data_IF_824468555091
#
_entry.id   IF_824468555091
#
_cell.length_a   1.000
_cell.length_b   1.000
_cell.length_c   1.000
_cell.angle_alpha   90.00
_cell.angle_beta   90.00
_cell.angle_gamma   90.00
#
_symmetry.space_group_name_H-M   'P 1'
#
loop_
_entity.id
_entity.type
_entity.pdbx_description
1 polymer ?
#
# COMPACT_ATOMS: atom_id res chain seq x y z
N UNK A 1 -14.18 -24.86 43.07
CA UNK A 1 -14.76 -25.14 41.75
C UNK A 1 -13.79 -25.10 40.68
N UNK A 2 -13.14 -25.79 39.64
CA UNK A 2 -12.06 -25.87 38.91
C UNK A 2 -12.23 -24.72 37.91
N UNK A 3 -10.45 -24.08 37.65
CA UNK A 3 -9.80 -23.27 37.07
C UNK A 3 -10.33 -23.31 35.40
N UNK A 4 -10.30 -22.19 34.15
CA UNK A 4 -9.88 -21.61 34.03
C UNK A 4 -9.51 -20.55 33.51
N UNK A 5 -8.33 -20.49 33.22
CA UNK A 5 -6.85 -19.54 32.80
C UNK A 5 -7.63 -19.45 30.98
N UNK A 6 -8.31 -18.43 31.09
CA UNK A 6 -8.54 -17.83 29.41
C UNK A 6 -7.48 -16.97 29.00
N UNK A 7 -6.14 -17.57 28.34
CA UNK A 7 -5.30 -17.34 27.65
C UNK A 7 -5.47 -15.51 26.96
N UNK A 8 -4.46 -14.79 27.59
CA UNK A 8 -3.72 -13.91 26.99
C UNK A 8 -3.64 -14.43 25.51
N UNK A 9 -4.47 -13.74 24.14
CA UNK A 9 -4.53 -14.33 23.12
C UNK A 9 -3.60 -12.86 22.58
N UNK A 10 -1.94 -13.25 23.02
CA UNK A 10 -0.95 -11.98 22.09
C UNK A 10 -1.50 -12.42 20.62
N UNK A 11 -2.30 -11.79 19.67
CA UNK A 11 -2.26 -12.13 18.31
C UNK A 11 -0.80 -12.47 18.04
N UNK A 12 -0.23 -13.00 17.17
CA UNK A 12 0.99 -13.17 16.69
C UNK A 12 0.85 -11.76 15.80
N UNK A 13 1.72 -11.02 16.00
CA UNK A 13 2.14 -9.79 14.64
C UNK A 13 2.35 -10.93 13.41
N UNK A 14 1.29 -11.49 12.56
CA UNK A 14 1.53 -11.57 11.83
C UNK A 14 2.92 -11.25 10.13
N UNK A 15 3.68 -10.85 11.04
CA UNK A 15 4.76 -10.60 9.85
C UNK A 15 4.66 -11.28 9.12
N UNK A 16 4.00 -10.99 7.95
CA UNK A 16 4.14 -11.49 6.34
C UNK A 16 5.61 -11.43 5.96
N UNK A 17 6.55 -12.06 6.44
CA UNK A 17 7.89 -12.73 5.63
C UNK A 17 6.98 -12.49 3.97
N UNK A 18 7.53 -11.88 3.43
CA UNK A 18 7.91 -11.95 1.91
C UNK A 18 7.97 -13.24 1.88
N UNK A 19 7.62 -14.17 1.91
CA UNK A 19 7.89 -15.58 1.64
C UNK A 19 7.63 -16.17 -0.03
N UNK A 20 8.46 -15.23 -0.79
CA UNK A 20 8.78 -15.30 -2.02
C UNK A 20 9.96 -15.98 -1.74
N UNK A 21 10.30 -17.42 -1.66
CA UNK A 21 11.46 -18.21 -1.97
C UNK A 21 12.66 -16.93 -2.90
N UNK A 22 13.25 -16.63 -2.40
CA UNK A 22 14.35 -16.28 -2.99
C UNK A 22 15.65 -16.25 -2.30
N UNK A 23 16.94 -16.59 -2.01
CA UNK A 23 17.86 -16.33 -0.61
C UNK A 23 18.27 -14.93 -1.06
N UNK A 24 18.67 -13.95 0.38
CA UNK A 24 19.32 -13.15 0.74
C UNK A 24 20.05 -12.25 -1.15
N UNK A 25 19.60 -11.16 -1.18
CA UNK A 25 19.92 -10.23 -2.78
C UNK A 25 21.26 -10.40 -2.63
N UNK A 26 21.64 -10.69 -3.94
CA UNK A 26 23.17 -11.06 -4.13
C UNK A 26 23.63 -9.67 -4.31
N UNK A 27 22.82 -8.49 -4.47
CA UNK A 27 23.82 -7.05 -4.71
C UNK A 27 22.16 -5.99 -4.45
N UNK A 28 22.52 -4.68 -4.59
CA UNK A 28 22.09 -3.92 -3.90
C UNK A 28 20.62 -3.57 -5.31
N UNK A 29 20.54 -3.72 -6.58
CA UNK A 29 19.76 -4.19 -7.74
C UNK A 29 18.83 -4.66 -7.66
N UNK A 30 19.00 -6.14 -6.96
CA UNK A 30 18.44 -7.11 -6.73
C UNK A 30 17.26 -6.93 -5.42
N UNK A 31 18.11 -6.13 -4.44
CA UNK A 31 17.35 -5.84 -3.34
C UNK A 31 16.30 -4.67 -3.12
N UNK A 32 16.92 -3.65 -4.93
CA UNK A 32 15.92 -2.97 -4.65
C UNK A 32 14.48 -3.18 -5.83
N UNK A 33 14.80 -4.30 -6.62
CA UNK A 33 13.82 -4.91 -7.25
C UNK A 33 12.82 -5.42 -6.35
N UNK A 34 13.28 -6.31 -5.62
CA UNK A 34 12.48 -7.00 -4.59
C UNK A 34 11.63 -6.20 -3.98
N UNK A 35 12.34 -4.94 -3.03
CA UNK A 35 11.26 -3.77 -1.97
C UNK A 35 10.78 -3.12 -3.35
N UNK A 36 10.82 -2.68 -4.39
CA UNK A 36 10.15 -2.29 -5.03
C UNK A 36 8.72 -2.57 -5.60
N UNK A 37 9.40 -4.23 -6.02
CA UNK A 37 7.67 -5.09 -6.07
C UNK A 37 7.44 -4.83 -4.64
N UNK A 38 7.43 -5.24 -3.61
CA UNK A 38 6.84 -4.99 -2.34
C UNK A 38 6.00 -4.16 -1.73
N UNK A 39 7.07 -2.93 -2.36
CA UNK A 39 6.33 -1.48 -1.66
C UNK A 39 4.96 -1.17 -3.05
N UNK A 40 4.89 -1.48 -4.24
CA UNK A 40 4.30 -1.32 -4.86
C UNK A 40 2.89 -2.25 -4.87
N UNK A 41 3.16 -3.51 -4.45
CA UNK A 41 1.77 -4.18 -3.61
C UNK A 41 1.37 -3.97 -2.41
N UNK A 42 1.84 -3.36 -1.58
CA UNK A 42 1.86 -2.89 -0.34
C UNK A 42 0.77 -1.41 -0.65
N UNK A 43 1.27 -0.85 -1.59
CA UNK A 43 0.25 0.57 -1.98
C UNK A 43 -0.75 0.05 -2.68
N UNK A 44 -1.22 -0.64 -3.44
CA UNK A 44 -2.32 -1.33 -4.22
C UNK A 44 -3.20 -2.31 -2.77
N UNK A 45 -2.45 -2.47 -1.57
CA UNK A 45 -3.57 -2.89 -0.59
C UNK A 45 -4.55 -1.37 -0.28
N UNK A 46 -3.29 -0.57 0.04
CA UNK A 46 -3.70 0.48 0.99
C UNK A 46 -4.54 1.03 -0.12
N UNK A 47 -4.45 1.10 -1.03
CA UNK A 47 -5.86 1.98 -2.17
C UNK A 47 -6.90 1.69 -1.73
N UNK A 48 -6.71 -0.08 -1.64
CA UNK A 48 -8.15 -0.86 -1.64
C UNK A 48 -8.84 -0.24 -0.33
N UNK A 49 -8.07 -0.65 0.65
CA UNK A 49 -8.37 -0.07 2.09
C UNK A 49 -9.16 0.94 1.98
N UNK A 50 -8.22 2.33 1.69
CA UNK A 50 -8.56 3.41 1.57
C UNK A 50 -9.90 3.62 1.01
N UNK A 51 -10.61 3.03 -0.02
CA UNK A 51 -12.02 3.18 -0.82
C UNK A 51 -12.75 2.42 0.40
N UNK A 52 -12.43 1.27 1.37
CA UNK A 52 -13.32 1.06 1.86
C UNK A 52 -13.79 1.60 3.29
N UNK A 53 -12.44 2.37 4.03
CA UNK A 53 -12.80 3.10 4.85
C UNK A 53 -13.14 4.77 4.65
N UNK A 54 -13.32 4.81 3.37
CA UNK A 54 -14.25 5.83 3.12
C UNK A 54 -15.52 6.06 2.70
N UNK A 55 -16.15 4.97 2.09
CA UNK A 55 -17.87 4.38 1.85
C UNK A 55 -18.01 4.01 3.35
N UNK A 56 -17.33 3.40 4.18
CA UNK A 56 -17.55 3.20 6.02
C UNK A 56 -17.82 4.81 6.14
N UNK A 57 -17.17 5.67 6.62
CA UNK A 57 -16.91 6.63 6.32
C UNK A 57 -18.53 7.30 6.12
N UNK A 58 -18.49 7.61 4.72
CA UNK A 58 -19.84 8.22 4.44
C UNK A 58 -21.33 7.10 4.77
N UNK A 59 -21.06 5.88 4.91
CA UNK A 59 -22.39 5.04 5.68
C UNK A 59 -22.89 5.42 7.30
N UNK A 60 -21.40 5.57 7.97
CA UNK A 60 -21.23 6.06 8.86
C UNK A 60 -22.35 7.27 9.14
N UNK A 61 -21.75 8.45 8.42
CA UNK A 61 -22.45 9.67 8.55
C UNK A 61 -23.57 9.32 7.90
N UNK A 62 -24.33 8.47 7.31
CA UNK A 62 -25.60 8.48 6.65
C UNK A 62 -26.65 8.22 8.14
N UNK A 63 -25.92 6.97 8.89
CA UNK A 63 -26.51 6.45 10.02
C UNK A 63 -26.75 7.34 11.16
N UNK A 64 -25.74 7.47 11.59
CA UNK A 64 -25.51 9.38 12.47
C UNK A 64 -26.68 10.33 11.96
N UNK A 65 -26.84 10.46 10.55
CA UNK A 65 -27.95 11.66 10.42
C UNK A 65 -29.29 10.97 10.29
N UNK A 66 -29.07 9.68 9.75
CA UNK A 66 -30.68 9.12 10.29
C UNK A 66 -31.28 9.14 11.78
N UNK A 67 -30.73 9.16 12.56
CA UNK A 67 -30.79 9.05 13.91
C UNK A 67 -31.08 10.50 14.66
N UNK A 68 -30.04 11.43 13.95
CA UNK A 68 -30.60 13.20 14.48
C UNK A 68 -31.46 13.89 13.66
N UNK A 69 -32.28 13.63 12.19
CA UNK A 69 -32.58 14.20 11.20
C UNK A 69 -33.39 13.56 10.26
N UNK A 70 -33.31 12.12 10.11
CA UNK A 70 -33.46 11.63 9.21
C UNK A 70 -32.48 12.08 7.74
N UNK A 71 -32.80 10.54 6.99
CA UNK A 71 -31.57 10.49 5.41
C UNK A 71 -32.91 10.63 4.23
N UNK A 72 -32.73 11.54 3.49
CA UNK A 72 -33.49 11.68 2.73
C UNK A 72 -32.36 10.94 1.14
N UNK A 73 -33.40 10.67 0.56
CA UNK A 73 -33.11 10.27 -1.46
C UNK A 73 -32.06 11.17 -1.89
N UNK A 74 -32.00 12.24 -2.06
CA UNK A 74 -31.21 13.54 -2.24
C UNK A 74 -29.84 12.90 -1.63
N UNK A 75 -29.80 13.20 -0.21
CA UNK A 75 -28.55 12.94 0.50
C UNK A 75 -27.51 11.82 0.51
N UNK A 76 -28.75 10.66 0.49
CA UNK A 76 -28.19 8.83 0.14
C UNK A 76 -27.43 9.31 -1.35
N UNK A 77 -28.29 9.55 -2.47
CA UNK A 77 -27.72 9.34 -3.61
C UNK A 77 -26.46 10.34 -4.03
N UNK A 78 -26.60 11.43 -3.00
CA UNK A 78 -25.05 12.25 -3.23
C UNK A 78 -23.70 12.01 -3.13
N UNK A 79 -24.28 11.31 -1.42
CA UNK A 79 -23.27 10.76 -0.87
C UNK A 79 -22.57 9.12 -1.68
N UNK A 80 -23.71 8.51 -2.49
CA UNK A 80 -23.05 7.31 -3.34
C UNK A 80 -22.44 7.89 -4.49
N UNK A 81 -22.75 9.13 -5.29
CA UNK A 81 -22.22 9.70 -6.32
C UNK A 81 -20.62 9.87 -6.17
N UNK A 82 -20.92 10.85 -4.53
CA UNK A 82 -19.41 11.21 -4.36
C UNK A 82 -18.15 9.67 -4.03
N UNK A 83 -19.05 8.53 -3.77
CA UNK A 83 -17.95 7.44 -3.04
C UNK A 83 -17.18 6.84 -4.44
N UNK A 84 -18.45 7.21 -5.75
CA UNK A 84 -17.97 6.04 -6.64
C UNK A 84 -17.10 7.55 -7.38
N UNK A 85 -17.32 8.37 -7.37
CA UNK A 85 -16.37 9.25 -8.03
C UNK A 85 -14.69 9.05 -7.76
N UNK A 86 -15.37 8.53 -6.11
CA UNK A 86 -13.43 9.05 -5.60
C UNK A 86 -13.05 7.37 -5.57
N UNK A 87 -13.81 5.79 -5.97
CA UNK A 87 -13.65 5.14 -5.84
C UNK A 87 -13.08 4.66 -7.24
N UNK A 88 -13.74 5.59 -8.45
CA UNK A 88 -12.83 5.89 -9.73
C UNK A 88 -11.49 6.41 -9.71
N UNK A 89 -11.21 7.41 -8.90
CA UNK A 89 -10.11 7.99 -8.94
C UNK A 89 -8.55 6.77 -8.12
N UNK A 90 -9.64 6.03 -6.89
CA UNK A 90 -8.59 5.17 -6.67
C UNK A 90 -8.27 4.02 -7.45
N UNK A 91 -9.24 3.10 -8.17
CA UNK A 91 -8.63 2.40 -9.34
C UNK A 91 -8.03 3.07 -10.21
N UNK A 92 -8.09 4.50 -10.84
CA UNK A 92 -7.21 4.74 -11.55
C UNK A 92 -5.86 4.63 -10.88
N UNK A 93 -5.61 5.43 -9.62
CA UNK A 93 -3.90 4.74 -8.73
C UNK A 93 -3.71 3.46 -8.81
N UNK A 94 -4.71 2.48 -8.89
CA UNK A 94 -4.47 1.34 -8.16
C UNK A 94 -3.78 0.30 -9.72
N UNK A 95 -4.06 0.97 -11.14
CA UNK A 95 -3.55 0.72 -12.30
C UNK A 95 -2.01 1.31 -11.95
N UNK A 96 -1.57 2.46 -11.64
CA UNK A 96 -0.23 2.96 -11.31
C UNK A 96 0.45 1.61 -10.87
N UNK A 97 0.10 1.22 -9.41
CA UNK A 97 0.70 0.57 -8.44
C UNK A 97 1.13 -0.65 -9.26
N UNK A 98 -0.12 -1.26 -9.85
CA UNK A 98 -0.06 -2.28 -10.15
C UNK A 98 0.79 -2.63 -11.71
N UNK A 99 1.18 -1.87 -12.00
CA UNK A 99 2.02 -1.45 -13.32
C UNK A 99 3.57 -1.34 -12.76
N UNK A 100 3.85 -0.83 -11.72
CA UNK A 100 4.97 -0.68 -11.13
C UNK A 100 5.54 -1.98 -10.68
N UNK A 101 4.90 -2.63 -9.61
CA UNK A 101 4.15 -3.88 -9.42
C UNK A 101 5.00 -4.83 -9.93
N UNK A 102 4.19 -4.87 -11.59
CA UNK A 102 4.65 -5.60 -12.60
C UNK A 102 6.01 -5.26 -13.36
N UNK A 103 6.61 -4.19 -12.84
CA UNK A 103 8.01 -3.46 -13.45
C UNK A 103 8.73 -4.29 -13.03
N UNK A 104 8.81 -3.93 -11.58
CA UNK A 104 9.54 -4.00 -10.23
C UNK A 104 10.02 -5.91 -10.33
N UNK A 105 8.68 -6.53 -10.50
CA UNK A 105 8.28 -7.81 -10.25
C UNK A 105 8.93 -8.60 -11.93
N UNK A 106 9.18 -7.88 -12.75
CA UNK A 106 10.08 -8.27 -13.92
C UNK A 106 11.72 -7.79 -13.80
N UNK A 107 12.11 -6.90 -13.22
CA UNK A 107 13.75 -6.42 -12.68
C UNK A 107 13.89 -7.82 -11.78
N UNK A 108 12.73 -8.41 -10.45
CA UNK A 108 13.40 -9.28 -9.95
C UNK A 108 13.51 -10.79 -10.17
N UNK A 109 12.58 -10.92 -11.56
CA UNK A 109 12.84 -12.10 -12.01
C UNK A 109 13.98 -12.40 -13.01
N UNK A 110 14.79 -10.90 -13.68
CA UNK A 110 15.56 -10.38 -14.43
C UNK A 110 16.27 -10.44 -13.32
N UNK A 111 16.55 -10.54 -12.10
CA UNK A 111 17.78 -11.00 -11.52
C UNK A 111 18.51 -12.11 -10.77
N UNK A 112 17.03 -13.30 -11.31
CA UNK A 112 16.95 -14.72 -10.35
C UNK A 112 16.76 -15.76 -11.51
N UNK A 113 16.50 -15.46 -12.96
CA UNK A 113 16.08 -15.90 -13.88
C UNK A 113 17.02 -16.32 -14.89
N UNK A 114 17.33 -18.08 -15.27
CA UNK A 114 18.02 -18.49 -16.29
C UNK A 114 17.73 -18.01 -17.85
N UNK A 115 16.49 -17.35 -17.78
CA UNK A 115 16.06 -16.88 -19.23
C UNK A 115 15.55 -15.49 -19.13
N UNK A 116 16.70 -14.61 -19.82
CA UNK A 116 16.62 -13.20 -19.33
C UNK A 116 15.66 -12.55 -20.78
N UNK A 117 15.97 -13.35 -21.84
CA UNK A 117 15.15 -12.60 -23.22
C UNK A 117 13.44 -12.54 -22.92
N UNK A 118 12.91 -13.27 -21.95
CA UNK A 118 11.72 -13.09 -21.65
C UNK A 118 11.42 -12.12 -20.73
N UNK A 119 12.18 -12.19 -20.02
CA UNK A 119 12.08 -11.20 -18.63
C UNK A 119 12.22 -9.96 -19.34
N UNK A 120 12.55 -9.21 -20.62
CA UNK A 120 13.05 -8.22 -21.14
C UNK A 120 11.86 -7.76 -22.06
N UNK A 121 11.15 -8.76 -22.87
CA UNK A 121 10.31 -8.08 -23.06
C UNK A 121 9.12 -8.43 -22.79
N UNK A 122 8.85 -9.01 -21.64
CA UNK A 122 7.63 -8.24 -20.54
C UNK A 122 8.13 -7.14 -19.87
N UNK A 123 9.35 -6.31 -19.69
CA UNK A 123 9.73 -5.34 -19.04
C UNK A 123 9.30 -3.98 -20.60
N UNK A 124 9.68 -4.21 -21.36
CA UNK A 124 8.70 -3.44 -22.60
C UNK A 124 7.72 -3.09 -22.26
N UNK A 125 6.67 -4.28 -22.43
CA UNK A 125 5.26 -4.12 -22.34
C UNK A 125 4.99 -3.20 -20.77
N UNK A 126 5.57 -3.60 -19.78
CA UNK A 126 4.85 -2.75 -18.31
C UNK A 126 5.51 -1.24 -18.60
N UNK A 127 6.52 -0.67 -19.49
CA UNK A 127 6.80 0.45 -19.91
C UNK A 127 5.97 1.15 -20.63
N UNK A 128 5.47 0.63 -21.64
CA UNK A 128 4.88 0.79 -22.55
C UNK A 128 3.47 1.11 -21.96
N UNK A 129 3.15 0.26 -20.99
CA UNK A 129 1.76 0.44 -20.01
C UNK A 129 2.27 1.93 -19.37
N UNK A 130 3.26 2.30 -18.60
CA UNK A 130 3.67 3.27 -17.52
C UNK A 130 3.34 4.71 -18.15
N UNK A 131 4.24 4.60 -19.61
CA UNK A 131 3.67 5.74 -20.48
C UNK A 131 2.77 6.07 -21.06
N UNK A 132 1.87 4.89 -21.71
CA UNK A 132 0.87 5.32 -21.93
C UNK A 132 -0.46 5.98 -20.83
N UNK A 133 -0.02 6.00 -19.30
CA UNK A 133 -0.94 6.36 -18.40
C UNK A 133 -0.87 7.43 -18.27
N UNK A 134 0.95 7.74 -18.24
CA UNK A 134 1.36 9.10 -18.03
C UNK A 134 1.43 9.84 -19.34
N UNK A 135 0.51 10.67 -19.84
CA UNK A 135 0.49 11.42 -21.11
C UNK A 135 1.77 11.61 -21.89
N UNK A 136 2.52 11.38 -22.79
CA UNK A 136 3.72 11.18 -23.72
C UNK A 136 5.06 11.68 -22.88
N UNK A 137 5.93 10.76 -22.86
CA UNK A 137 7.24 10.81 -23.24
C UNK A 137 7.77 10.25 -24.76
N UNK A 138 8.86 10.30 -25.45
CA UNK A 138 9.35 9.47 -26.62
C UNK A 138 9.65 8.18 -26.23
N UNK A 139 9.56 7.21 -26.83
CA UNK A 139 9.80 5.89 -27.31
C UNK A 139 11.01 5.74 -26.93
N UNK A 140 11.58 5.18 -25.96
CA UNK A 140 13.24 4.49 -25.92
C UNK A 140 13.11 2.89 -25.64
N UNK A 141 12.92 2.43 -26.79
CA UNK A 141 13.09 0.60 -27.21
C UNK A 141 14.31 0.39 -25.68
N UNK A 142 14.58 -0.26 -25.15
CA UNK A 142 16.12 -0.57 -24.82
C UNK A 142 16.72 -1.84 -25.49
N UNK A 143 17.50 -2.03 -25.88
CA UNK A 143 17.53 -3.48 -26.69
C UNK A 143 19.29 -3.79 -25.57
N UNK A 144 18.66 -4.48 -25.10
CA UNK A 144 19.56 -5.85 -23.40
C UNK A 144 20.47 -6.71 -24.42
N UNK A 145 21.65 -6.82 -24.67
CA UNK A 145 22.38 -8.13 -25.10
C UNK A 145 21.65 -9.50 -24.73
N UNK A 146 21.92 -10.51 -25.50
CA UNK A 146 21.28 -12.08 -24.96
C UNK A 146 22.77 -12.71 -24.26
N UNK A 147 22.45 -13.04 -23.15
CA UNK A 147 23.79 -13.41 -22.45
C UNK A 147 23.89 -15.14 -22.01
N UNK A 148 24.74 -15.63 -22.31
CA UNK A 148 25.50 -16.99 -22.11
C UNK A 148 26.11 -17.23 -20.97
N UNK A 149 26.07 -18.63 -20.45
CA UNK A 149 26.11 -19.24 -18.41
C UNK A 149 27.29 -19.06 -17.83
N UNK A 150 28.19 -17.97 -18.30
CA UNK A 150 29.83 -17.88 -17.29
C UNK A 150 29.63 -16.32 -17.19
N UNK A 151 29.82 -16.06 -16.16
CA UNK A 151 29.52 -14.84 -15.85
C UNK A 151 28.16 -13.87 -15.34
N UNK A 152 27.41 -14.53 -15.01
CA UNK A 152 25.99 -14.54 -15.45
C UNK A 152 25.51 -13.24 -14.20
N UNK A 153 25.95 -13.52 -13.16
CA UNK A 153 25.55 -11.94 -11.79
C UNK A 153 26.62 -11.03 -12.06
N UNK A 154 27.29 -10.60 -13.21
CA UNK A 154 28.22 -9.48 -13.27
C UNK A 154 26.96 -8.89 -14.32
N UNK A 155 26.88 -9.80 -15.51
CA UNK A 155 25.81 -9.29 -16.47
C UNK A 155 24.76 -9.32 -16.43
N UNK A 156 23.61 -9.83 -15.14
CA UNK A 156 22.97 -9.08 -14.39
C UNK A 156 23.05 -7.99 -13.84
N UNK A 157 24.13 -8.13 -12.85
CA UNK A 157 23.91 -6.49 -12.24
C UNK A 157 24.19 -5.39 -13.77
N UNK A 158 24.69 -5.33 -14.61
CA UNK A 158 25.42 -4.73 -15.38
C UNK A 158 23.78 -3.80 -15.88
N UNK A 159 23.27 -5.17 -16.26
CA UNK A 159 21.84 -5.14 -17.03
C UNK A 159 20.77 -4.13 -16.34
N UNK A 160 20.46 -4.95 -15.38
CA UNK A 160 19.72 -4.36 -14.32
C UNK A 160 20.19 -2.65 -13.53
N UNK A 161 21.16 -2.56 -13.83
CA UNK A 161 21.97 -1.23 -14.28
C UNK A 161 21.47 -0.02 -14.89
N UNK A 162 21.35 -1.01 -16.04
CA UNK A 162 21.35 -0.18 -17.58
C UNK A 162 19.94 -0.15 -18.14
N UNK A 163 19.16 -1.17 -17.32
CA UNK A 163 17.82 -1.11 -17.92
C UNK A 163 17.41 0.17 -16.81
N UNK A 164 17.54 0.50 -15.23
CA UNK A 164 17.24 1.42 -14.78
C UNK A 164 17.48 3.16 -15.03
N UNK A 165 18.66 2.72 -15.07
CA UNK A 165 19.21 4.07 -15.83
C UNK A 165 18.82 4.72 -17.55
N UNK A 166 18.34 4.16 -18.01
CA UNK A 166 17.83 4.21 -19.56
C UNK A 166 16.28 4.91 -18.87
N UNK A 167 15.40 4.04 -18.25
CA UNK A 167 14.15 4.82 -17.44
C UNK A 167 14.17 5.53 -16.41
N UNK A 168 14.69 6.31 -16.19
CA UNK A 168 15.11 6.70 -15.40
C UNK A 168 14.07 7.74 -14.91
N UNK A 169 13.85 8.13 -15.75
CA UNK A 169 12.91 9.36 -15.74
C UNK A 169 11.64 9.48 -15.87
N UNK A 170 11.10 8.47 -16.19
CA UNK A 170 9.48 7.22 -16.05
C UNK A 170 9.74 7.17 -14.55
N UNK A 171 10.60 6.37 -14.18
CA UNK A 171 10.83 5.79 -12.87
C UNK A 171 10.32 6.74 -11.81
N UNK A 172 11.28 7.72 -11.90
CA UNK A 172 10.97 8.83 -11.00
C UNK A 172 9.93 9.69 -10.82
N UNK A 173 9.57 9.61 -12.56
CA UNK A 173 7.99 10.52 -12.37
C UNK A 173 6.71 9.63 -11.78
N UNK A 174 6.83 8.15 -12.32
CA UNK A 174 5.86 7.59 -11.73
C UNK A 174 6.10 7.52 -9.84
N UNK A 175 7.37 7.26 -9.60
CA UNK A 175 7.33 7.40 -7.85
C UNK A 175 7.04 8.85 -7.07
N UNK A 176 7.27 10.01 -8.28
CA UNK A 176 6.97 11.00 -7.59
C UNK A 176 5.24 11.55 -7.53
N UNK A 177 4.97 10.87 -8.74
CA UNK A 177 3.26 10.02 -8.58
C UNK A 177 2.82 9.99 -7.38
N UNK A 178 3.42 9.12 -7.35
CA UNK A 178 2.61 8.14 -5.97
C UNK A 178 3.03 8.85 -4.67
N UNK A 179 4.03 9.27 -4.83
CA UNK A 179 4.48 10.04 -3.20
C UNK A 179 3.26 11.21 -2.82
N UNK A 180 2.86 11.91 -4.09
CA UNK A 180 2.44 12.71 -3.52
C UNK A 180 0.86 12.79 -3.62
N UNK A 181 0.36 11.42 -4.94
CA UNK A 181 -0.48 11.02 -3.96
C UNK A 181 -1.29 10.00 -2.98
N UNK A 182 0.13 9.42 -2.24
CA UNK A 182 -0.29 8.71 -1.20
C UNK A 182 -0.27 9.76 0.36
N UNK A 183 0.53 11.15 -0.17
CA UNK A 183 0.33 11.75 0.87
C UNK A 183 -1.14 12.66 0.92
N UNK A 184 -1.62 13.12 -0.22
CA UNK A 184 -3.39 13.67 -0.25
C UNK A 184 -3.85 12.43 0.23
N UNK A 185 -4.17 11.02 -0.13
CA UNK A 185 -4.54 9.65 0.85
C UNK A 185 -4.55 9.74 2.35
N UNK A 186 -3.42 9.71 2.70
CA UNK A 186 -3.23 9.47 3.70
C UNK A 186 -4.10 10.33 4.57
N UNK A 187 -3.79 11.70 4.53
CA UNK A 187 -4.92 12.42 5.25
C UNK A 187 -6.32 12.65 4.92
N UNK A 188 -7.00 11.89 3.86
CA UNK A 188 -8.19 11.85 3.79
C UNK A 188 -8.44 9.84 4.39
N UNK A 189 -7.61 9.17 4.57
CA UNK A 189 -7.82 7.99 5.31
C UNK A 189 -8.04 8.13 6.88
N UNK A 190 -7.23 9.07 7.46
CA UNK A 190 -6.66 9.67 8.41
C UNK A 190 -8.51 10.51 9.28
N UNK A 191 -8.49 11.09 8.20
CA UNK A 191 -10.32 11.83 8.62
C UNK A 191 -11.21 11.11 8.34
N UNK A 192 -10.99 10.34 7.51
CA UNK A 192 -12.12 8.66 7.00
C UNK A 192 -12.37 8.23 8.50
N UNK A 193 -11.25 7.39 8.82
CA UNK A 193 -11.07 6.87 10.04
C UNK A 193 -11.44 7.67 11.55
N UNK A 194 -11.08 8.31 11.30
CA UNK A 194 -11.58 8.97 12.68
C UNK A 194 -13.00 9.26 12.70
N UNK A 195 -13.75 9.58 11.19
CA UNK A 195 -15.45 10.13 11.41
C UNK A 195 -15.51 8.78 11.72
N UNK A 196 -15.48 7.40 11.17
CA UNK A 196 -15.72 6.38 11.15
C UNK A 196 -15.75 6.22 12.85
N UNK A 197 -14.83 6.05 13.26
CA UNK A 197 -14.34 5.95 14.71
C UNK A 197 -15.43 6.79 15.77
N UNK A 198 -15.47 7.88 15.14
CA UNK A 198 -16.32 8.61 16.47
C UNK A 198 -17.84 8.28 16.29
N UNK A 199 -18.47 7.91 15.30
CA UNK A 199 -19.54 7.45 14.91
C UNK A 199 -19.80 6.43 15.77
N UNK A 200 -18.78 5.34 15.43
CA UNK A 200 -18.68 4.14 16.09
C UNK A 200 -19.10 3.88 17.81
N UNK A 201 -18.50 4.94 18.04
CA UNK A 201 -18.16 5.63 19.68
C UNK A 201 -19.43 6.03 20.56
N UNK A 202 -19.89 6.54 19.57
CA UNK A 202 -21.25 7.20 19.51
C UNK A 202 -22.47 5.96 19.45
N UNK A 203 -22.32 5.15 18.46
CA UNK A 203 -23.49 4.43 17.99
C UNK A 203 -23.28 3.42 19.10
N UNK A 204 -22.54 2.25 18.94
CA UNK A 204 -21.65 1.17 19.54
C UNK A 204 -21.22 1.29 20.67
N UNK A 205 -21.06 2.25 21.21
CA UNK A 205 -19.81 2.44 22.63
C UNK A 205 -21.38 3.21 23.83
N UNK A 206 -21.06 4.22 23.13
CA UNK A 206 -21.63 5.22 24.58
C UNK A 206 -23.07 4.86 24.69
N UNK A 207 -24.22 5.15 23.01
CA UNK A 207 -25.60 4.81 23.31
C UNK A 207 -26.10 3.21 24.35
N UNK A 208 -25.29 2.40 23.61
CA UNK A 208 -25.83 1.17 24.36
C UNK A 208 -25.19 0.79 25.76
N UNK A 209 -24.53 1.49 26.82
CA UNK A 209 -23.78 1.42 28.20
C UNK A 209 -24.87 2.80 28.60
N UNK A 210 -25.06 4.30 28.18
CA UNK A 210 -25.86 5.12 28.28
C UNK A 210 -27.38 5.27 28.46
N UNK A 211 -27.76 3.82 27.53
CA UNK A 211 -29.29 3.83 27.68
C UNK A 211 -30.18 3.14 28.49
N UNK A 212 -31.44 3.53 28.32
CA UNK A 212 -31.97 2.39 29.24
C UNK A 212 -32.35 1.13 29.00
N UNK A 213 -31.98 0.26 27.91
CA UNK A 213 -32.11 -0.98 27.25
C UNK A 213 -30.81 -1.68 28.06
N UNK A 214 -31.13 -2.76 28.51
CA UNK A 214 -29.75 -3.89 28.77
C UNK A 214 -28.76 -3.74 28.06
N UNK A 215 -27.98 -4.10 28.06
CA UNK A 215 -26.76 -4.17 27.50
C UNK A 215 -26.95 -5.34 26.74
N UNK A 216 -26.96 -5.94 25.25
CA UNK A 216 -27.47 -7.34 24.50
C UNK A 216 -26.47 -8.07 24.81
N UNK A 217 -25.21 -7.74 23.47
CA UNK A 217 -23.86 -8.28 23.76
C UNK A 217 -22.67 -7.37 25.05
N UNK A 218 -22.63 -7.93 25.83
CA UNK A 218 -21.35 -7.65 26.86
C UNK A 218 -19.71 -7.92 25.72
N UNK A 219 -19.74 -8.68 25.39
CA UNK A 219 -18.61 -9.34 24.49
C UNK A 219 -18.36 -8.57 23.58
N UNK A 220 -19.08 -8.63 22.70
CA UNK A 220 -18.97 -7.50 21.50
C UNK A 220 -18.78 -6.15 21.80
N UNK A 221 -20.26 -5.91 22.54
CA UNK A 221 -19.59 -3.83 23.17
C UNK A 221 -17.97 -4.01 23.59
N UNK A 222 -17.66 -4.99 24.80
CA UNK A 222 -16.13 -4.77 25.06
C UNK A 222 -14.68 -4.72 23.79
N UNK A 223 -15.08 -6.00 23.43
CA UNK A 223 -14.27 -5.36 21.68
C UNK A 223 -13.76 -4.42 21.08
N UNK A 224 -15.62 -3.78 20.87
CA UNK A 224 -15.26 -2.63 20.00
C UNK A 224 -15.24 -0.97 20.93
N UNK A 225 -15.65 -1.22 21.69
CA UNK A 225 -14.85 -0.47 23.01
C UNK A 225 -13.70 -0.02 22.89
N UNK A 226 -12.67 -1.67 22.75
CA UNK A 226 -11.10 -1.36 22.28
C UNK A 226 -10.81 -0.92 21.49
N UNK A 227 -11.44 -1.48 20.61
CA UNK A 227 -10.88 -1.22 19.22
C UNK A 227 -11.02 0.44 18.77
N UNK A 228 -11.98 0.79 19.22
CA UNK A 228 -12.75 2.25 19.18
C UNK A 228 -11.34 3.50 19.97
N UNK A 229 -10.79 2.65 20.90
CA UNK A 229 -9.73 3.28 22.14
C UNK A 229 -8.46 3.22 21.43
N UNK A 230 -7.95 2.03 20.56
CA UNK A 230 -6.99 2.14 20.21
C UNK A 230 -6.66 2.14 18.70
N UNK A 231 -7.99 2.85 17.70
CA UNK A 231 -7.70 3.32 16.44
C UNK A 231 -6.93 4.36 16.29
N UNK A 232 -7.31 5.97 17.11
CA UNK A 232 -6.28 6.81 17.20
C UNK A 232 -4.73 6.89 17.15
N UNK A 233 -4.53 5.69 17.82
CA UNK A 233 -3.36 5.50 18.09
C UNK A 233 -2.52 4.76 16.84
N UNK A 234 -3.27 3.90 16.21
CA UNK A 234 -3.07 3.47 14.96
C UNK A 234 -3.06 4.45 13.97
N UNK A 235 -3.88 5.37 13.65
CA UNK A 235 -3.92 6.45 12.46
C UNK A 235 -2.69 7.28 12.63
N UNK A 236 -2.08 7.95 13.84
CA UNK A 236 -0.97 8.67 14.05
C UNK A 236 0.24 7.59 13.44
N UNK A 237 0.22 6.81 13.59
CA UNK A 237 1.35 5.52 12.69
C UNK A 237 1.04 5.68 11.09
N UNK A 238 -0.16 5.56 10.71
CA UNK A 238 -0.54 6.20 9.25
C UNK A 238 0.32 7.31 8.61
N UNK A 239 0.95 8.14 9.63
CA UNK A 239 2.00 9.40 8.37
C UNK A 239 3.22 8.44 8.13
N UNK A 240 3.90 7.72 8.81
CA UNK A 240 4.89 7.30 8.56
C UNK A 240 4.37 6.22 7.30
N UNK A 241 3.49 5.62 6.70
CA UNK A 241 3.37 4.78 5.17
C UNK A 241 3.43 5.89 4.29
N UNK A 242 3.43 7.53 4.71
CA UNK A 242 3.57 8.21 3.38
C UNK A 242 5.32 8.82 2.73
N UNK A 243 6.08 8.31 3.97
CA UNK A 243 6.94 8.44 4.05
C UNK A 243 8.00 7.26 3.22
N UNK A 244 7.64 5.87 2.86
CA UNK A 244 7.98 4.82 2.16
C UNK A 244 8.05 5.18 0.82
N UNK A 245 6.95 6.24 0.08
CA UNK A 245 6.89 6.38 -0.88
C UNK A 245 8.21 7.45 -1.35
N UNK A 246 7.91 8.28 -0.74
CA UNK A 246 9.46 9.43 -0.46
C UNK A 246 11.15 8.52 -0.41
N UNK A 247 10.82 7.64 0.76
CA UNK A 247 11.96 6.58 0.50
C UNK A 247 12.39 5.93 -0.29
N UNK A 248 11.42 5.00 -0.92
CA UNK A 248 11.22 4.12 -2.56
C UNK A 248 12.03 5.34 -3.91
N UNK A 249 11.85 6.47 -3.50
CA UNK A 249 12.33 7.24 -4.33
C UNK A 249 13.97 7.62 -4.32
N UNK A 250 14.10 7.97 -3.06
CA UNK A 250 15.02 8.25 -2.42
C UNK A 250 16.27 6.96 -2.51
N UNK A 251 15.69 5.39 -1.88
CA UNK A 251 16.25 4.43 -2.66
C UNK A 251 16.71 4.46 -4.41
N UNK A 252 16.04 4.49 -4.99
CA UNK A 252 15.99 4.71 -6.38
C UNK A 252 17.58 6.02 -6.84
N UNK A 253 17.27 7.00 -6.11
CA UNK A 253 18.27 8.11 -6.58
C UNK A 253 19.84 7.92 -6.01
N UNK A 254 19.44 7.17 -4.78
CA UNK A 254 21.13 6.48 -4.32
C UNK A 254 21.50 5.19 -4.33
N UNK A 255 20.42 4.41 -5.94
CA UNK A 255 20.55 3.50 -6.79
C UNK A 255 21.78 3.64 -7.69
N UNK A 256 21.06 5.24 -8.23
CA UNK A 256 22.02 5.33 -9.45
C UNK A 256 23.06 6.43 -9.34
N UNK A 257 23.30 6.95 -8.25
CA UNK A 257 23.99 7.76 -7.70
C UNK A 257 25.18 6.71 -7.06
N UNK A 258 24.83 5.51 -6.59
CA UNK A 258 25.69 4.34 -6.06
C UNK A 258 26.27 5.33 -4.48
N UNK A 259 25.47 5.83 -3.78
CA UNK A 259 25.41 6.55 -2.77
C UNK A 259 24.56 5.55 -1.98
N UNK A 260 24.99 4.58 -0.93
CA UNK A 260 24.08 4.18 0.43
C UNK A 260 22.84 3.89 -0.22
N UNK A 261 22.83 2.96 -1.02
CA UNK A 261 21.52 1.96 -2.10
C UNK A 261 21.57 1.06 -0.73
N UNK A 262 21.78 0.30 0.05
CA UNK A 262 21.67 -0.82 0.43
C UNK A 262 21.05 -0.48 2.02
N UNK A 263 21.44 0.72 2.72
CA UNK A 263 20.41 1.45 3.72
C UNK A 263 19.41 2.07 3.48
N UNK A 264 19.63 3.01 2.58
CA UNK A 264 17.93 3.03 2.21
C UNK A 264 17.07 2.03 1.49
N UNK A 265 17.58 1.19 1.09
CA UNK A 265 16.40 -0.50 0.77
C UNK A 265 16.03 -0.63 2.08
N UNK A 266 17.11 -0.85 2.86
CA UNK A 266 16.59 -1.58 4.02
C UNK A 266 15.47 -0.67 5.01
N UNK A 267 15.70 0.51 5.17
CA UNK A 267 14.94 1.53 5.64
C UNK A 267 13.65 1.63 5.06
N UNK A 268 13.39 1.23 3.49
CA UNK A 268 12.18 0.99 2.54
C UNK A 268 11.80 0.14 3.22
N UNK A 269 12.36 -1.10 3.30
CA UNK A 269 11.66 -2.48 3.80
C UNK A 269 10.44 -2.67 5.16
N UNK A 270 11.14 -1.45 5.88
CA UNK A 270 10.38 -1.56 7.20
C UNK A 270 9.10 -0.23 7.33
N UNK A 271 9.22 0.40 6.14
CA UNK A 271 8.39 1.10 6.12
C UNK A 271 6.90 0.33 5.32
N UNK A 272 7.50 -0.59 3.91
CA UNK A 272 6.43 -1.22 3.30
C UNK A 272 5.82 -2.47 4.62
N UNK A 273 6.25 -2.62 5.70
CA UNK A 273 5.67 -3.39 6.95
C UNK A 273 4.19 -2.46 7.52
N UNK A 274 4.77 -1.35 7.76
CA UNK A 274 3.91 0.05 8.35
C UNK A 274 3.04 0.35 7.39
N UNK A 275 2.90 0.41 6.01
CA UNK A 275 2.00 0.20 4.92
C UNK A 275 0.81 -1.04 5.49
N UNK A 276 1.31 -1.78 5.40
CA UNK A 276 0.69 -2.82 5.40
C UNK A 276 0.08 -3.67 7.19
N UNK A 277 0.74 -2.44 8.12
CA UNK A 277 -0.28 -2.47 9.48
C UNK A 277 -1.65 -1.76 9.24
N UNK A 278 -1.32 -0.44 8.49
CA UNK A 278 -2.52 0.39 8.22
C UNK A 278 -3.91 0.05 7.33
N UNK A 279 -3.25 -1.06 6.30
CA UNK A 279 -4.23 -1.96 5.61
C UNK A 279 -4.73 -2.81 6.67
N UNK A 280 -4.28 -3.72 7.73
CA UNK A 280 -4.77 -4.66 8.14
C UNK A 280 -5.80 -3.64 9.25
N UNK A 281 -4.95 -2.51 9.93
CA UNK A 281 -5.88 -1.81 10.79
C UNK A 281 -7.41 -1.55 10.07
N UNK A 282 -7.05 -1.05 8.75
CA UNK A 282 -8.43 -0.51 8.08
C UNK A 282 -9.78 -1.68 8.24
N UNK A 283 -9.23 -2.75 7.36
CA UNK A 283 -10.02 -3.98 7.43
C UNK A 283 -10.49 -4.82 8.67
N UNK A 284 -9.68 -4.34 9.87
CA UNK A 284 -10.27 -4.57 11.16
C UNK A 284 -11.34 -4.31 11.74
#
# INVERSE_FOLDING_TARGET
MKIMRNALLVVPLVGILLAGCVGAPTNEYTAFAQAGAGYAAAVDKLLTSAGVAQVDSTSWALVMGKEDSGVDDRNYTGSMEADRARLEKISRLRVHAKLLARYFGHLESLATSDAPEKTKTAIEGVVAGLNTLSLTLPDSASVLPAFGKLAVDMKIRAALKEELNTRKDVIRRELQIQEVLIQELTGQISAALTRKNSAQEQLLVRVPITGNSPLKDEGEWVSTRRDVIYLPTMIEEISSASDAARKMREAFDGLLSGEDAMGRINALIIDIESILDVVDAINS
#
